data_IF_268508552027
#
_entry.id   IF_268508552027
#
_cell.length_a   1.000
_cell.length_b   1.000
_cell.length_c   1.000
_cell.angle_alpha   90.00
_cell.angle_beta   90.00
_cell.angle_gamma   90.00
#
_symmetry.space_group_name_H-M   'P 1'
#
loop_
_entity.id
_entity.type
_entity.pdbx_description
1 polymer ?
#
# COMPACT_ATOMS: atom_id res chain seq x y z
N UNK A 1 14.63 16.41 4.48
CA UNK A 1 14.34 15.17 4.99
C UNK A 1 12.85 14.87 4.88
N UNK A 2 12.26 13.53 4.06
CA UNK A 2 11.20 13.28 4.20
C UNK A 2 10.79 12.53 5.40
N UNK A 3 9.44 13.07 5.80
CA UNK A 3 9.06 12.52 6.79
C UNK A 3 9.09 10.52 7.05
N UNK A 4 9.70 10.04 7.86
CA UNK A 4 9.54 8.57 8.15
C UNK A 4 8.08 8.25 7.53
N UNK A 5 6.89 8.39 8.10
CA UNK A 5 5.87 7.83 7.67
C UNK A 5 5.22 8.55 6.47
N UNK A 6 5.37 9.56 6.29
CA UNK A 6 5.42 10.01 4.40
C UNK A 6 6.35 8.80 3.60
N UNK A 7 7.49 8.19 4.21
CA UNK A 7 8.23 7.57 3.08
C UNK A 7 7.43 5.99 3.13
N UNK A 8 6.68 5.80 4.34
CA UNK A 8 6.05 4.56 4.37
C UNK A 8 4.72 4.12 3.91
N UNK A 9 4.39 5.37 3.51
CA UNK A 9 2.74 5.19 3.33
C UNK A 9 2.94 5.56 1.42
N UNK A 10 3.76 5.95 1.15
CA UNK A 10 4.41 5.70 -0.37
C UNK A 10 4.84 4.64 -0.69
N UNK A 11 5.81 4.23 0.17
CA UNK A 11 6.57 2.88 -0.06
C UNK A 11 5.41 1.78 -0.61
N UNK A 12 4.51 1.80 0.82
CA UNK A 12 3.05 0.78 0.79
C UNK A 12 2.32 0.66 -0.70
N UNK A 13 2.48 1.97 -0.74
CA UNK A 13 1.43 2.13 -2.51
C UNK A 13 2.11 1.89 -3.63
N UNK A 14 3.72 2.29 -3.95
CA UNK A 14 4.23 2.05 -5.02
C UNK A 14 5.43 1.13 -4.96
N UNK A 15 5.95 0.69 -4.04
CA UNK A 15 6.90 -0.48 -3.89
C UNK A 15 6.20 -1.73 -3.59
N UNK A 16 5.23 -1.49 -2.76
CA UNK A 16 4.23 -3.03 -2.29
C UNK A 16 3.70 -3.16 -3.52
N UNK A 17 2.07 -2.56 -3.22
CA UNK A 17 1.17 -3.12 -3.77
C UNK A 17 1.84 -2.30 -5.79
N UNK A 18 2.13 -1.70 -6.09
CA UNK A 18 2.67 -1.20 -7.16
C UNK A 18 3.84 -1.72 -7.96
N UNK A 19 4.31 -2.51 -6.80
CA UNK A 19 5.55 -3.06 -7.90
C UNK A 19 5.51 -4.56 -8.07
N UNK A 20 5.62 -4.75 -9.76
CA UNK A 20 5.31 -6.32 -10.10
C UNK A 20 6.43 -7.56 -9.94
N UNK A 21 7.91 -6.85 -9.65
CA UNK A 21 8.42 -7.75 -9.88
C UNK A 21 8.24 -8.37 -8.22
N UNK A 22 7.87 -9.96 -7.89
CA UNK A 22 7.94 -10.17 -6.91
C UNK A 22 9.23 -10.26 -6.05
N UNK A 23 10.43 -10.16 -5.62
CA UNK A 23 11.47 -10.42 -5.47
C UNK A 23 11.70 -8.95 -4.81
N UNK A 24 11.82 -7.83 -5.72
CA UNK A 24 11.80 -6.88 -5.52
C UNK A 24 10.49 -6.07 -4.44
N UNK A 25 9.39 -6.70 -4.66
CA UNK A 25 8.14 -6.41 -3.53
C UNK A 25 8.38 -6.76 -2.01
N UNK A 26 8.45 -8.03 -2.51
CA UNK A 26 9.34 -9.50 -0.68
C UNK A 26 10.26 -7.96 -0.23
N UNK A 27 11.41 -7.69 -0.69
CA UNK A 27 12.48 -6.60 -0.24
C UNK A 27 11.19 -5.18 0.28
N UNK A 28 10.85 -4.72 -0.17
CA UNK A 28 9.96 -3.77 -0.08
C UNK A 28 9.07 -4.17 1.42
N UNK A 29 8.37 -5.11 0.89
CA UNK A 29 7.11 -5.35 1.90
C UNK A 29 8.51 -5.44 3.70
N UNK A 30 9.79 -6.22 3.81
CA UNK A 30 10.68 -6.34 5.11
C UNK A 30 10.56 -5.09 5.54
N UNK A 31 10.85 -4.04 4.85
CA UNK A 31 11.46 -3.31 5.14
C UNK A 31 10.60 -1.80 5.28
N UNK A 32 9.82 -2.06 5.00
CA UNK A 32 8.00 -1.38 5.28
C UNK A 32 7.24 -1.36 6.31
N UNK A 33 7.22 -2.80 6.80
CA UNK A 33 6.15 -3.50 7.55
C UNK A 33 6.81 -4.33 8.87
N UNK A 34 6.23 -4.50 10.21
CA UNK A 34 6.16 -5.22 10.89
C UNK A 34 6.29 -6.50 10.41
N UNK A 35 6.87 -7.33 11.22
CA UNK A 35 6.58 -9.06 10.60
C UNK A 35 5.01 -9.34 10.79
N UNK A 36 4.29 -8.56 11.88
CA UNK A 36 3.42 -9.22 12.27
C UNK A 36 2.29 -8.00 11.49
N UNK A 37 2.72 -7.34 10.56
CA UNK A 37 1.73 -6.39 9.85
C UNK A 37 0.03 -6.91 10.01
N UNK A 38 -1.04 -5.99 9.90
CA UNK A 38 -1.96 -6.68 9.60
C UNK A 38 -2.90 -5.59 8.53
N UNK A 39 -3.13 -6.28 7.68
CA UNK A 39 -3.64 -5.56 6.18
C UNK A 39 -5.25 -5.65 6.21
N UNK A 40 -6.39 -4.54 6.21
CA UNK A 40 -7.52 -5.01 5.94
C UNK A 40 -8.32 -4.63 4.71
N UNK A 41 -9.20 -5.08 4.42
CA UNK A 41 -9.77 -4.23 3.40
C UNK A 41 -11.04 -4.88 3.67
N UNK A 42 -11.93 -4.67 2.28
CA UNK A 42 -13.59 -4.86 2.43
C UNK A 42 -13.99 -6.39 2.00
N UNK A 43 -12.31 -7.10 1.86
CA UNK A 43 -12.65 -8.33 2.23
C UNK A 43 -11.99 -9.38 3.13
N UNK A 44 -11.94 -8.62 4.07
CA UNK A 44 -11.12 -9.00 5.52
C UNK A 44 -9.79 -8.84 5.95
N UNK A 45 -9.25 -9.54 6.80
CA UNK A 45 -7.82 -9.05 7.39
C UNK A 45 -7.32 -9.88 7.22
N UNK A 46 -6.06 -10.06 6.85
CA UNK A 46 -4.64 -10.89 6.61
C UNK A 46 -3.55 -10.58 7.72
N UNK A 47 -2.58 -10.93 7.79
CA UNK A 47 -1.61 -10.97 8.88
C UNK A 47 -0.18 -11.40 8.02
N UNK A 48 0.98 -10.48 8.35
CA UNK A 48 2.19 -11.11 7.96
C UNK A 48 2.73 -10.77 6.55
N UNK A 49 3.84 -11.10 6.34
CA UNK A 49 4.72 -10.34 5.15
C UNK A 49 4.39 -11.66 3.72
N UNK A 50 4.21 -12.74 4.18
CA UNK A 50 3.49 -13.69 2.93
C UNK A 50 2.30 -13.62 2.66
N UNK A 51 1.16 -13.47 3.69
CA UNK A 51 -0.48 -12.97 3.39
C UNK A 51 -0.01 -11.59 2.39
N UNK A 52 0.78 -10.46 2.84
CA UNK A 52 0.76 -9.42 2.65
C UNK A 52 1.08 -9.41 0.79
N UNK A 53 2.34 -10.42 0.60
CA UNK A 53 2.77 -10.78 -0.29
C UNK A 53 1.32 -11.32 -1.40
N UNK A 54 0.75 -12.28 -1.28
CA UNK A 54 0.32 -12.65 -1.57
C UNK A 54 -1.27 -11.91 -2.65
N UNK A 55 -1.38 -11.05 -0.98
CA UNK A 55 -2.77 -10.14 -1.71
C UNK A 55 -2.55 -9.02 -2.61
N UNK A 56 -0.84 -8.51 -2.40
CA UNK A 56 -0.46 -7.59 -3.84
C UNK A 56 -0.06 -8.24 -4.89
N UNK A 57 0.02 -9.60 -5.14
CA UNK A 57 0.20 -10.34 -6.36
C UNK A 57 -1.26 -10.70 -6.67
N UNK A 58 -2.34 -10.71 -5.99
CA UNK A 58 -3.47 -10.75 -6.64
C UNK A 58 -4.31 -9.74 -7.59
N UNK A 59 -3.83 -9.07 -6.36
CA UNK A 59 -4.39 -7.30 -7.19
C UNK A 59 -3.63 -7.40 -8.65
N UNK A 60 -2.90 -7.32 -8.43
CA UNK A 60 -1.57 -7.22 -9.75
C UNK A 60 -2.09 -7.87 -11.05
N UNK A 61 -2.24 -9.10 -10.75
CA UNK A 61 -2.81 -10.08 -11.60
C UNK A 61 -4.34 -9.48 -11.87
N UNK A 62 -4.82 -9.48 -11.33
CA UNK A 62 -6.13 -8.61 -12.09
C UNK A 62 -5.91 -7.54 -12.64
N UNK A 63 -5.08 -6.60 -12.83
CA UNK A 63 -5.03 -5.58 -12.91
C UNK A 63 -3.50 -4.96 -13.99
N UNK A 64 -3.82 -6.27 -15.07
CA UNK A 64 -2.77 -5.70 -15.94
C UNK A 64 -2.75 -4.72 -17.22
N UNK A 65 -1.56 -4.09 -16.81
CA UNK A 65 -0.96 -2.59 -17.09
C UNK A 65 -1.57 -1.48 -16.08
N UNK A 66 -2.29 -2.08 -15.60
CA UNK A 66 -2.48 -0.79 -14.47
C UNK A 66 -1.74 -0.23 -13.23
N UNK A 67 -1.32 0.70 -13.27
CA UNK A 67 -0.54 1.22 -12.13
C UNK A 67 -1.16 2.47 -11.49
N UNK A 68 -0.63 2.34 -10.00
CA UNK A 68 -0.96 3.06 -8.82
C UNK A 68 -0.52 4.26 -9.06
N UNK A 69 -1.24 5.42 -8.70
CA UNK A 69 -0.45 6.48 -8.61
C UNK A 69 -0.81 7.33 -6.82
N UNK A 70 -0.30 7.80 -6.68
CA UNK A 70 -0.70 8.72 -5.25
C UNK A 70 -2.19 10.10 -5.81
N UNK A 71 -2.76 9.94 -5.24
CA UNK A 71 -4.05 11.48 -5.61
C UNK A 71 -3.61 12.20 -4.16
N UNK A 72 -3.04 13.47 -4.18
CA UNK A 72 -2.69 14.28 -3.55
C UNK A 72 -1.31 13.77 -2.19
N UNK A 73 -1.49 14.60 -0.95
CA UNK A 73 -0.36 14.48 -0.61
C UNK A 73 -0.67 13.24 0.74
N UNK A 74 0.30 13.02 0.82
CA UNK A 74 0.40 12.16 2.72
C UNK A 74 -0.10 13.12 3.97
N UNK A 75 -1.56 13.09 4.49
CA UNK A 75 -1.72 13.27 6.05
C UNK A 75 -1.40 12.23 6.86
N UNK A 76 -0.94 13.38 8.23
CA UNK A 76 -0.54 12.77 9.27
C UNK A 76 -1.18 13.16 10.57
N UNK A 77 -1.56 12.29 11.64
CA UNK A 77 -1.66 12.63 12.58
C UNK A 77 -1.70 11.50 14.05
N UNK A 78 -0.51 12.16 14.41
CA UNK A 78 -0.16 11.17 15.59
C UNK A 78 0.80 9.88 14.44
N UNK A 79 0.17 8.74 14.96
CA UNK A 79 0.97 7.33 14.82
C UNK A 79 0.53 7.14 13.17
N UNK A 80 -0.25 7.75 12.69
CA UNK A 80 -1.55 7.72 10.94
C UNK A 80 -1.52 8.43 10.16
N UNK A 81 -0.68 7.21 9.45
CA UNK A 81 -0.78 8.10 7.62
C UNK A 81 -2.07 7.84 7.07
N UNK A 82 -2.18 8.98 5.94
CA UNK A 82 -3.36 8.84 5.12
C UNK A 82 -2.99 8.95 4.49
N UNK A 83 -3.02 8.23 2.49
CA UNK A 83 -2.78 8.35 1.31
C UNK A 83 -3.86 8.07 0.68
N UNK A 84 -4.09 9.36 -0.37
CA UNK A 84 -5.50 8.77 -1.09
C UNK A 84 -4.39 8.10 -2.44
N UNK A 85 -5.13 7.22 -3.63
CA UNK A 85 -4.72 6.71 -4.66
C UNK A 85 -5.67 6.71 -5.43
N UNK A 86 -4.81 6.37 -6.76
CA UNK A 86 -5.66 5.81 -8.11
C UNK A 86 -5.17 4.69 -8.25
N UNK A 87 -5.91 4.07 -9.32
CA UNK A 87 -5.53 2.80 -9.86
C UNK A 87 -5.84 2.66 -11.72
N UNK A 88 -5.00 2.59 -12.84
CA UNK A 88 -5.62 2.94 -13.78
C UNK A 88 -4.28 2.77 -14.84
N UNK A 89 -4.68 2.46 -16.02
CA UNK A 89 -3.54 2.49 -17.07
C UNK A 89 -3.07 3.73 -17.19
N UNK A 90 -1.24 3.25 -17.80
CA UNK A 90 -0.68 4.61 -17.20
C UNK A 90 -0.63 6.05 -18.16
N UNK A 91 -0.72 6.07 -18.62
CA UNK A 91 -1.66 6.90 -19.73
C UNK A 91 -2.85 7.19 -19.82
N UNK A 92 -3.64 6.73 -19.16
CA UNK A 92 -5.09 6.88 -19.07
C UNK A 92 -5.89 7.34 -17.71
N UNK A 93 -7.10 7.94 -17.58
CA UNK A 93 -8.00 8.10 -16.53
C UNK A 93 -7.47 6.93 -15.75
N UNK A 94 -8.09 6.75 -14.33
CA UNK A 94 -7.94 6.03 -13.58
C UNK A 94 -9.55 5.57 -13.49
N UNK A 95 -9.18 3.73 -12.86
CA UNK A 95 -10.36 2.86 -13.43
C UNK A 95 -10.85 3.11 -11.78
N UNK A 96 -9.91 2.87 -11.01
CA UNK A 96 -10.74 2.97 -9.30
C UNK A 96 -9.51 4.38 -8.67
N UNK A 97 -10.36 3.77 -7.59
CA UNK A 97 -9.66 5.04 -6.31
C UNK A 97 -9.88 4.53 -4.93
N UNK A 98 -8.91 4.89 -3.98
CA UNK A 98 -8.98 4.64 -2.65
C UNK A 98 -8.27 5.31 -1.79
N UNK A 99 -8.15 5.17 -0.45
CA UNK A 99 -7.48 5.64 0.61
C UNK A 99 -7.01 4.88 1.29
N UNK A 100 -5.60 4.95 1.07
CA UNK A 100 -4.99 3.89 2.26
C UNK A 100 -4.72 4.59 3.58
N UNK A 101 -4.75 3.97 4.55
CA UNK A 101 -4.51 4.43 6.22
C UNK A 101 -3.45 3.41 7.08
N UNK A 102 -2.32 3.73 7.35
CA UNK A 102 -1.14 3.05 8.04
C UNK A 102 -0.97 3.46 9.69
N UNK A 103 -0.93 2.74 10.25
CA UNK A 103 -0.75 2.95 11.02
C UNK A 103 1.10 2.60 11.60
N UNK A 104 1.96 3.56 12.51
CA UNK A 104 3.39 3.12 12.93
C UNK A 104 3.41 2.79 14.09
N UNK A 105 4.23 1.60 14.54
CA UNK A 105 4.91 0.98 15.51
C UNK A 105 6.55 0.94 14.86
N UNK A 106 7.18 1.02 16.08
CA UNK A 106 8.86 0.61 15.88
C UNK A 106 9.01 1.09 14.55
N UNK A 107 8.61 2.25 13.91
CA UNK A 107 9.00 3.03 12.80
C UNK A 107 9.15 2.05 11.54
N UNK A 108 7.98 0.92 11.68
CA UNK A 108 7.69 0.33 10.48
C UNK A 108 5.81 0.17 10.68
N UNK A 109 5.43 0.06 9.27
CA UNK A 109 3.90 0.46 9.17
C UNK A 109 3.20 -0.98 10.09
N UNK A 110 2.67 -1.04 11.12
CA UNK A 110 1.92 -2.10 11.63
C UNK A 110 0.81 -2.68 11.30
N UNK A 111 -0.38 -1.49 10.85
CA UNK A 111 -1.76 -2.07 10.53
C UNK A 111 -1.88 -1.32 9.20
N UNK A 112 -2.54 -1.56 7.78
CA UNK A 112 -2.68 -0.88 6.79
C UNK A 112 -4.43 -1.01 6.94
N UNK A 113 -4.87 -0.38 6.61
CA UNK A 113 -6.73 -0.21 5.99
C UNK A 113 -6.72 0.34 4.69
N UNK A 114 -7.41 -0.62 3.96
CA UNK A 114 -7.65 0.13 2.46
C UNK A 114 -8.92 0.28 2.56
N UNK A 115 -9.35 1.58 2.04
CA UNK A 115 -10.62 1.65 1.52
C UNK A 115 -11.01 1.90 -0.15
N UNK A 116 -11.98 1.52 -0.78
CA UNK A 116 -11.92 1.40 -2.11
C UNK A 116 -12.86 2.21 -2.23
N UNK A 117 -12.75 3.33 -3.40
CA UNK A 117 -14.05 4.68 -2.98
C UNK A 117 -14.72 4.34 -4.62
N UNK A 118 -14.44 3.55 -5.66
CA UNK A 118 -14.76 3.53 -6.98
C UNK A 118 -14.62 2.33 -7.38
#
# INVERSE_FOLDING_TARGET
MPDPLESLMRANLLEVFGERDPARRLEAIRRTYTQDVVFADAEGELQGHDALQAKAQGILDGAPGFVFRPAGSVYQVQDLGYLAWELGPADGAPVVSGVDMGFVRDGLLARVYTVVLR
#
